data_IF_679533440878
#
_entry.id   IF_679533440878
#
_cell.length_a   1.000
_cell.length_b   1.000
_cell.length_c   1.000
_cell.angle_alpha   90.00
_cell.angle_beta   90.00
_cell.angle_gamma   90.00
#
_symmetry.space_group_name_H-M   'P 1'
#
loop_
_entity.id
_entity.type
_entity.pdbx_description
1 polymer ?
#
# COMPACT_ATOMS: atom_id res chain seq x y z
N UNK A 1 4.13 -5.95 10.96
CA UNK A 1 3.88 -5.67 9.55
C UNK A 1 4.45 -4.31 9.19
N UNK A 2 4.74 -4.15 7.90
CA UNK A 2 5.30 -2.91 7.41
C UNK A 2 4.18 -1.95 6.98
N UNK A 3 4.50 -0.67 6.98
CA UNK A 3 3.53 0.35 6.60
C UNK A 3 4.17 1.35 5.65
N UNK A 4 3.32 2.05 4.91
CA UNK A 4 3.78 3.04 3.96
C UNK A 4 2.92 4.31 4.02
N UNK A 5 3.57 5.44 3.79
CA UNK A 5 2.88 6.71 3.80
C UNK A 5 2.51 7.14 2.38
N UNK A 6 1.26 7.54 2.23
CA UNK A 6 0.77 7.98 0.93
C UNK A 6 0.66 9.50 0.92
N UNK A 7 1.24 10.09 -0.11
CA UNK A 7 1.21 11.54 -0.26
C UNK A 7 0.73 11.90 -1.66
N UNK A 8 -0.34 11.25 -2.07
CA UNK A 8 -0.91 11.48 -3.39
C UNK A 8 -2.35 10.97 -3.46
N UNK A 9 -2.98 10.89 -2.30
CA UNK A 9 -4.35 10.43 -2.22
C UNK A 9 -5.32 11.50 -2.70
N UNK A 10 -6.47 11.04 -3.19
CA UNK A 10 -7.50 11.95 -3.69
C UNK A 10 -8.77 11.81 -2.86
N UNK A 11 -9.04 10.57 -2.46
CA UNK A 11 -10.22 10.28 -1.67
C UNK A 11 -11.38 10.02 -2.62
N UNK A 12 -11.15 9.09 -3.54
CA UNK A 12 -12.18 8.73 -4.51
C UNK A 12 -11.90 7.31 -5.03
N UNK A 13 -12.09 6.35 -4.14
CA UNK A 13 -11.88 4.96 -4.49
C UNK A 13 -10.37 4.66 -4.50
N UNK A 14 -9.61 5.68 -4.18
CA UNK A 14 -8.16 5.55 -4.15
C UNK A 14 -7.79 4.59 -3.00
N UNK A 15 -8.20 4.97 -1.80
CA UNK A 15 -7.94 4.16 -0.63
C UNK A 15 -8.13 2.68 -0.98
N UNK A 16 -9.27 2.39 -1.59
CA UNK A 16 -9.59 1.03 -1.98
C UNK A 16 -8.60 0.57 -3.05
N UNK A 17 -8.54 1.33 -4.13
CA UNK A 17 -7.64 1.01 -5.23
C UNK A 17 -6.26 0.63 -4.69
N UNK A 18 -5.76 1.46 -3.79
CA UNK A 18 -4.46 1.22 -3.19
C UNK A 18 -4.50 -0.08 -2.39
N UNK A 19 -5.42 -0.13 -1.43
CA UNK A 19 -5.58 -1.30 -0.59
C UNK A 19 -5.65 -2.56 -1.46
N UNK A 20 -6.57 -2.54 -2.40
CA UNK A 20 -6.76 -3.66 -3.30
C UNK A 20 -5.52 -3.87 -4.17
N UNK A 21 -5.02 -2.75 -4.70
CA UNK A 21 -3.84 -2.80 -5.55
C UNK A 21 -2.68 -3.46 -4.78
N UNK A 22 -2.66 -3.20 -3.48
CA UNK A 22 -1.62 -3.75 -2.63
C UNK A 22 -1.89 -5.24 -2.41
N UNK A 23 -3.10 -5.53 -1.95
CA UNK A 23 -3.50 -6.91 -1.70
C UNK A 23 -3.26 -7.78 -2.93
N UNK A 24 -3.13 -7.12 -4.08
CA UNK A 24 -2.90 -7.82 -5.32
C UNK A 24 -1.45 -8.31 -5.40
N UNK A 25 -0.61 -7.71 -4.56
CA UNK A 25 0.80 -8.08 -4.53
C UNK A 25 0.93 -9.53 -4.04
N UNK A 26 1.38 -10.38 -4.95
CA UNK A 26 1.56 -11.79 -4.64
C UNK A 26 2.54 -11.94 -3.46
N UNK A 27 1.96 -12.03 -2.27
CA UNK A 27 2.77 -12.18 -1.08
C UNK A 27 2.09 -11.52 0.13
N UNK A 28 1.16 -10.63 -0.18
CA UNK A 28 0.42 -9.93 0.87
C UNK A 28 -0.80 -10.76 1.27
N UNK A 29 -0.94 -10.92 2.58
CA UNK A 29 -2.06 -11.69 3.11
C UNK A 29 -3.29 -10.78 3.24
N UNK A 30 -3.05 -9.62 3.84
CA UNK A 30 -4.12 -8.65 4.03
C UNK A 30 -3.52 -7.25 4.15
N UNK A 31 -4.20 -6.29 3.56
CA UNK A 31 -3.75 -4.91 3.61
C UNK A 31 -4.94 -3.99 3.89
N UNK A 32 -4.65 -2.86 4.51
CA UNK A 32 -5.68 -1.90 4.84
C UNK A 32 -5.15 -0.48 4.60
N UNK A 33 -6.07 0.47 4.63
CA UNK A 33 -5.71 1.87 4.41
C UNK A 33 -6.54 2.75 5.34
N UNK A 34 -5.88 3.76 5.90
CA UNK A 34 -6.55 4.68 6.80
C UNK A 34 -6.51 6.11 6.23
N UNK A 35 -7.67 6.55 5.76
CA UNK A 35 -7.78 7.88 5.19
C UNK A 35 -7.52 8.92 6.28
N UNK A 36 -7.22 10.13 5.83
CA UNK A 36 -6.95 11.22 6.76
C UNK A 36 -5.79 10.84 7.66
N UNK A 37 -5.06 9.80 7.24
CA UNK A 37 -3.92 9.33 8.01
C UNK A 37 -2.66 9.41 7.13
N UNK A 38 -2.86 9.14 5.85
CA UNK A 38 -1.75 9.17 4.91
C UNK A 38 -0.79 8.02 5.18
N UNK A 39 -1.36 6.85 5.46
CA UNK A 39 -0.56 5.68 5.74
C UNK A 39 -1.38 4.43 5.42
N UNK A 40 -0.70 3.41 4.93
CA UNK A 40 -1.34 2.16 4.58
C UNK A 40 -0.66 1.01 5.33
N UNK A 41 -1.48 0.14 5.90
CA UNK A 41 -0.97 -1.00 6.64
C UNK A 41 -0.99 -2.24 5.73
N UNK A 42 0.12 -2.96 5.74
CA UNK A 42 0.24 -4.16 4.94
C UNK A 42 0.56 -5.35 5.85
N UNK A 43 0.03 -6.51 5.46
CA UNK A 43 0.25 -7.72 6.23
C UNK A 43 0.80 -8.80 5.30
N UNK A 44 2.07 -8.65 4.96
CA UNK A 44 2.73 -9.60 4.09
C UNK A 44 3.95 -10.24 4.77
N UNK A 45 4.79 -10.85 3.97
CA UNK A 45 5.99 -11.49 4.48
C UNK A 45 7.13 -11.30 3.49
N UNK A 46 8.33 -11.14 4.04
CA UNK A 46 9.51 -10.94 3.21
C UNK A 46 9.87 -12.24 2.50
N UNK A 47 9.25 -13.32 2.94
CA UNK A 47 9.49 -14.63 2.35
C UNK A 47 8.63 -14.79 1.10
N UNK A 48 7.95 -13.71 0.74
CA UNK A 48 7.10 -13.72 -0.43
C UNK A 48 7.31 -12.44 -1.24
N UNK A 49 7.23 -11.32 -0.54
CA UNK A 49 7.42 -10.02 -1.18
C UNK A 49 7.99 -9.04 -0.16
N UNK A 50 8.61 -7.99 -0.69
CA UNK A 50 9.20 -6.97 0.17
C UNK A 50 8.31 -5.73 0.21
N UNK A 51 8.29 -5.08 1.36
CA UNK A 51 7.49 -3.88 1.54
C UNK A 51 7.88 -2.85 0.48
N UNK A 52 9.19 -2.70 0.29
CA UNK A 52 9.70 -1.76 -0.69
C UNK A 52 8.99 -1.95 -2.03
N UNK A 53 8.89 -3.21 -2.44
CA UNK A 53 8.25 -3.53 -3.69
C UNK A 53 6.75 -3.18 -3.63
N UNK A 54 6.18 -3.39 -2.46
CA UNK A 54 4.77 -3.10 -2.27
C UNK A 54 4.53 -1.61 -2.47
N UNK A 55 5.49 -0.82 -2.04
CA UNK A 55 5.39 0.63 -2.18
C UNK A 55 5.28 0.97 -3.66
N UNK A 56 6.09 0.28 -4.46
CA UNK A 56 6.08 0.49 -5.89
C UNK A 56 4.68 0.24 -6.46
N UNK A 57 4.10 -0.87 -6.03
CA UNK A 57 2.77 -1.25 -6.49
C UNK A 57 1.80 -0.10 -6.24
N UNK A 58 2.11 0.68 -5.21
CA UNK A 58 1.28 1.82 -4.86
C UNK A 58 1.58 2.98 -5.80
N UNK A 59 2.87 3.25 -5.96
CA UNK A 59 3.31 4.33 -6.83
C UNK A 59 2.92 4.00 -8.27
N UNK A 60 2.86 2.70 -8.55
CA UNK A 60 2.51 2.25 -9.88
C UNK A 60 1.07 2.63 -10.22
N UNK A 61 0.38 3.13 -9.21
CA UNK A 61 -1.01 3.54 -9.39
C UNK A 61 -1.05 4.95 -9.98
N UNK A 62 -0.79 5.93 -9.14
CA UNK A 62 -0.79 7.31 -9.57
C UNK A 62 -0.75 8.26 -8.37
N UNK A 63 0.03 7.87 -7.37
CA UNK A 63 0.17 8.67 -6.17
C UNK A 63 1.58 8.58 -5.60
N UNK A 64 1.76 9.19 -4.44
CA UNK A 64 3.07 9.18 -3.79
C UNK A 64 3.05 8.21 -2.60
N UNK A 65 3.82 7.14 -2.75
CA UNK A 65 3.90 6.12 -1.71
C UNK A 65 5.36 6.01 -1.25
N UNK A 66 5.52 5.81 0.05
CA UNK A 66 6.85 5.67 0.62
C UNK A 66 6.80 4.81 1.88
N UNK A 67 7.72 3.86 1.94
CA UNK A 67 7.79 2.96 3.09
C UNK A 67 8.12 3.77 4.34
N UNK A 68 7.25 3.64 5.33
CA UNK A 68 7.43 4.34 6.59
C UNK A 68 8.35 3.53 7.49
#
# INVERSE_FOLDING_TARGET
AQEFSVKGMSCNHCVARIEEAVGRISGVKKVKVQLKKEKAVVKFDEANVQATEICQAINELGYQAEVI
#
